data_IF_349357846625
#
_entry.id   IF_349357846625
#
_cell.length_a   1.000
_cell.length_b   1.000
_cell.length_c   1.000
_cell.angle_alpha   90.00
_cell.angle_beta   90.00
_cell.angle_gamma   90.00
#
_symmetry.space_group_name_H-M   'P 1'
#
loop_
_entity.id
_entity.type
_entity.pdbx_description
1 polymer ?
#
# COMPACT_ATOMS: atom_id res chain seq x y z
N UNK A 1 17.45 44.25 0.86
CA UNK A 1 17.54 42.85 1.48
C UNK A 1 16.53 42.21 1.80
N UNK A 2 16.30 41.36 0.77
CA UNK A 2 14.76 40.80 1.31
C UNK A 2 14.84 39.07 1.47
N UNK A 3 14.61 38.93 2.93
CA UNK A 3 14.39 37.27 3.43
C UNK A 3 13.56 36.73 2.25
N UNK A 4 13.99 35.96 1.17
CA UNK A 4 12.85 34.64 0.63
C UNK A 4 12.50 33.64 1.64
N UNK A 5 11.42 33.79 2.07
CA UNK A 5 10.69 32.74 2.84
C UNK A 5 10.56 31.86 1.62
N UNK A 6 10.95 30.67 1.89
CA UNK A 6 10.55 29.43 1.29
C UNK A 6 9.80 28.43 1.92
N UNK A 7 8.22 29.01 1.82
CA UNK A 7 7.75 27.82 2.51
C UNK A 7 7.17 26.59 1.88
N UNK A 8 8.17 25.89 2.30
CA UNK A 8 7.55 24.49 2.16
C UNK A 8 6.34 23.85 2.29
N UNK A 9 4.96 23.93 1.17
CA UNK A 9 3.92 23.86 1.29
C UNK A 9 3.68 22.35 0.98
N UNK A 10 4.00 21.37 2.35
CA UNK A 10 3.64 20.07 2.39
C UNK A 10 1.95 20.04 2.13
N UNK A 11 2.05 19.52 1.31
CA UNK A 11 0.53 19.09 0.76
C UNK A 11 -0.01 17.89 1.80
N UNK A 12 -0.24 18.65 3.21
CA UNK A 12 -0.64 17.19 3.40
C UNK A 12 -2.23 17.66 2.73
N UNK A 13 -2.80 16.40 2.21
CA UNK A 13 -3.70 15.71 1.64
C UNK A 13 -4.30 15.16 2.88
N UNK A 14 -4.94 16.03 3.48
CA UNK A 14 -6.02 15.72 4.43
C UNK A 14 -7.05 15.00 3.73
N UNK A 15 -7.02 13.50 3.31
CA UNK A 15 -8.39 12.99 3.15
C UNK A 15 -9.48 12.77 4.08
N UNK A 16 -9.96 13.93 3.99
CA UNK A 16 -11.59 14.00 4.41
C UNK A 16 -12.41 12.37 4.36
N UNK A 17 -11.92 11.34 5.54
CA UNK A 17 -12.53 10.03 5.44
C UNK A 17 -14.31 9.90 5.25
N UNK A 18 -14.24 10.15 4.11
CA UNK A 18 -15.85 9.78 3.29
C UNK A 18 -15.49 8.58 3.29
N UNK A 19 -16.60 7.74 3.66
CA UNK A 19 -16.90 6.19 3.47
C UNK A 19 -16.50 5.69 2.37
N UNK A 20 -17.17 6.39 0.98
CA UNK A 20 -16.72 6.71 -0.14
C UNK A 20 -15.25 5.98 -0.71
N UNK A 21 -14.31 6.87 -0.04
CA UNK A 21 -12.88 6.52 -0.45
C UNK A 21 -12.21 5.03 0.32
N UNK A 22 -13.42 4.56 1.15
CA UNK A 22 -12.75 3.15 1.54
C UNK A 22 -13.00 2.48 0.38
N UNK A 23 -14.36 2.16 -0.11
CA UNK A 23 -14.85 1.08 -0.79
C UNK A 23 -14.14 1.34 -1.95
N UNK A 24 -13.08 2.26 -2.47
CA UNK A 24 -12.70 2.10 -3.50
C UNK A 24 -11.11 2.32 -3.39
N UNK A 25 -10.69 2.12 -2.26
CA UNK A 25 -9.46 1.33 -1.78
C UNK A 25 -8.72 -0.03 -1.84
N UNK A 26 -7.60 -0.14 -2.40
CA UNK A 26 -7.04 -1.50 -2.13
C UNK A 26 -5.85 -1.43 -1.33
N UNK A 27 -5.93 -2.40 -0.91
CA UNK A 27 -3.94 -2.86 -0.14
C UNK A 27 -3.62 -3.98 -0.37
N UNK A 28 -2.33 -4.15 -0.01
CA UNK A 28 -1.46 -5.67 -0.62
C UNK A 28 -0.54 -6.14 0.51
N UNK A 29 -0.92 -7.19 1.05
CA UNK A 29 -0.33 -7.78 1.80
C UNK A 29 0.60 -9.10 0.87
N UNK A 30 1.85 -9.51 1.00
CA UNK A 30 2.73 -10.81 0.38
C UNK A 30 3.56 -11.31 1.28
N UNK A 31 4.35 -12.60 1.03
CA UNK A 31 5.54 -13.19 1.02
C UNK A 31 6.36 -12.55 0.66
N UNK A 32 7.55 -11.92 1.93
CA UNK A 32 8.72 -11.92 0.72
C UNK A 32 9.32 -12.14 -0.09
N UNK A 33 9.62 -13.28 -0.07
CA UNK A 33 10.04 -14.29 -1.21
C UNK A 33 9.07 -14.81 -2.54
N UNK A 34 7.86 -13.35 -2.27
CA UNK A 34 6.89 -13.77 -3.77
C UNK A 34 7.79 -14.15 -5.09
N UNK A 35 7.52 -15.06 -5.84
CA UNK A 35 8.05 -15.44 -7.55
C UNK A 35 7.52 -13.62 -8.17
N UNK A 36 8.22 -13.85 -9.21
CA UNK A 36 8.00 -12.98 -9.81
C UNK A 36 7.18 -13.45 -11.42
N UNK A 37 6.53 -14.62 -10.99
CA UNK A 37 5.72 -15.30 -12.27
C UNK A 37 4.59 -14.84 -11.71
N UNK A 38 3.86 -13.63 -10.79
CA UNK A 38 3.14 -13.60 -10.21
C UNK A 38 2.73 -12.12 -10.67
N UNK A 39 3.51 -11.38 -11.50
CA UNK A 39 3.21 -10.19 -11.86
C UNK A 39 2.34 -10.40 -12.76
N UNK A 40 2.05 -11.06 -13.92
CA UNK A 40 0.69 -10.87 -14.88
C UNK A 40 -0.70 -11.03 -13.91
N UNK A 41 -0.78 -11.53 -13.09
CA UNK A 41 -1.88 -12.34 -12.48
C UNK A 41 -2.18 -11.21 -11.28
N UNK A 42 -1.11 -10.42 -10.65
CA UNK A 42 -1.19 -9.21 -10.10
C UNK A 42 -1.64 -7.92 -10.86
N UNK A 43 -1.56 -7.74 -12.17
CA UNK A 43 -1.95 -6.90 -12.83
C UNK A 43 -3.57 -6.83 -13.43
N UNK A 44 -3.73 -8.26 -13.57
CA UNK A 44 -5.20 -8.63 -14.30
C UNK A 44 -6.31 -8.62 -12.91
N UNK A 45 -5.79 -9.10 -11.64
CA UNK A 45 -6.68 -8.89 -10.45
C UNK A 45 -6.37 -7.03 -10.17
N UNK A 46 -5.47 -6.53 -9.94
CA UNK A 46 -6.07 -5.07 -10.17
C UNK A 46 -6.48 -4.48 -10.91
N UNK A 47 -6.39 -4.65 -12.35
CA UNK A 47 -7.39 -4.19 -13.59
C UNK A 47 -8.73 -4.43 -13.58
N UNK A 48 -9.02 -5.78 -12.79
CA UNK A 48 -10.26 -6.36 -12.51
C UNK A 48 -10.97 -5.60 -11.26
N UNK A 49 -10.31 -4.90 -10.53
CA UNK A 49 -10.81 -4.14 -9.31
C UNK A 49 -10.56 -2.35 -9.64
N UNK A 50 -10.33 -2.09 -10.58
CA UNK A 50 -10.71 -0.66 -11.39
C UNK A 50 -12.03 -0.85 -12.35
N UNK A 51 -12.08 -2.12 -13.69
CA UNK A 51 -13.36 -2.32 -14.54
C UNK A 51 -13.97 -2.56 -13.41
N UNK A 52 -14.30 -3.44 -12.82
CA UNK A 52 -15.63 -4.01 -12.16
C UNK A 52 -15.73 -3.56 -10.36
N UNK A 53 -14.86 -2.57 -10.27
CA UNK A 53 -15.44 -2.25 -8.74
C UNK A 53 -15.27 -0.58 -8.58
N UNK A 54 -14.46 -0.44 -9.57
CA UNK A 54 -14.72 1.06 -9.28
C UNK A 54 -13.66 1.38 -8.20
N UNK A 55 -12.38 1.16 -8.27
CA UNK A 55 -11.39 1.00 -7.27
C UNK A 55 -9.95 1.88 -7.71
N UNK A 56 -10.19 2.87 -6.99
CA UNK A 56 -9.01 4.24 -7.25
C UNK A 56 -7.72 4.27 -6.65
N UNK A 57 -7.95 4.16 -5.53
CA UNK A 57 -7.03 4.49 -4.37
C UNK A 57 -5.86 3.16 -3.85
N UNK A 58 -4.82 2.85 -4.46
CA UNK A 58 -3.94 1.59 -4.25
C UNK A 58 -2.76 1.95 -2.76
N UNK A 59 -3.17 1.05 -1.53
CA UNK A 59 -1.60 1.54 -0.39
C UNK A 59 -0.82 0.31 -0.87
N UNK A 60 0.26 0.40 -0.87
CA UNK A 60 1.39 -0.62 -1.01
C UNK A 60 2.48 -0.50 0.30
N UNK A 61 2.52 -1.59 0.50
CA UNK A 61 4.08 -1.24 1.71
C UNK A 61 5.14 -1.49 0.89
N UNK A 62 6.70 -1.50 1.73
CA UNK A 62 7.92 -1.16 1.14
C UNK A 62 8.91 -2.58 1.90
N UNK A 63 8.12 -3.65 2.45
CA UNK A 63 8.76 -4.89 2.56
C UNK A 63 8.96 -6.04 2.42
N UNK A 64 9.38 -6.14 1.78
CA UNK A 64 9.67 -7.52 0.55
C UNK A 64 9.65 -7.24 -0.94
N UNK A 65 10.02 -8.21 -1.91
CA UNK A 65 9.28 -8.62 -2.78
C UNK A 65 8.06 -8.28 -3.68
N UNK A 66 7.30 -8.64 -2.66
CA UNK A 66 5.50 -8.50 -2.83
C UNK A 66 5.45 -7.08 -2.99
N UNK A 67 5.90 -6.27 -2.53
CA UNK A 67 5.65 -5.55 -2.14
C UNK A 67 6.38 -4.57 -3.49
N UNK A 68 7.68 -4.32 -3.68
CA UNK A 68 8.33 -4.51 -4.81
C UNK A 68 7.69 -4.63 -5.79
N UNK A 69 7.16 -5.28 -6.72
CA UNK A 69 6.20 -5.81 -7.79
C UNK A 69 4.76 -5.17 -7.84
N UNK A 70 4.22 -5.32 -7.02
CA UNK A 70 3.13 -4.14 -6.55
C UNK A 70 3.61 -2.73 -7.01
N UNK A 71 4.46 -2.37 -6.52
CA UNK A 71 4.83 -0.99 -7.18
C UNK A 71 4.76 -0.81 -8.38
N UNK A 72 5.89 -1.82 -8.73
CA UNK A 72 6.23 -1.66 -10.21
C UNK A 72 4.91 -2.16 -11.28
N UNK A 73 3.97 -3.06 -10.57
CA UNK A 73 2.77 -3.68 -11.66
C UNK A 73 2.01 -2.01 -11.36
N UNK A 74 1.82 -1.23 -10.53
CA UNK A 74 0.61 0.10 -10.04
C UNK A 74 1.41 1.40 -11.31
N UNK A 75 2.73 1.39 -11.18
CA UNK A 75 3.25 2.48 -11.77
C UNK A 75 3.28 1.84 -13.51
N UNK A 76 3.18 0.83 -14.04
CA UNK A 76 2.57 0.47 -15.11
C UNK A 76 1.21 0.74 -15.55
N UNK A 77 0.35 0.26 -14.47
CA UNK A 77 -1.10 0.75 -15.15
C UNK A 77 -1.41 2.27 -14.95
N UNK A 78 -0.83 2.57 -14.28
CA UNK A 78 -0.99 3.82 -13.88
C UNK A 78 -0.85 5.01 -15.08
N UNK A 79 0.16 4.04 -16.22
CA UNK A 79 0.08 4.82 -17.56
C UNK A 79 -0.99 4.80 -18.66
N UNK A 80 -1.99 3.94 -18.55
CA UNK A 80 -3.46 3.86 -18.94
C UNK A 80 -4.17 3.99 -18.10
N UNK A 81 -4.43 4.03 -16.71
CA UNK A 81 -5.13 4.44 -15.96
C UNK A 81 -5.07 5.85 -15.44
N UNK A 82 -5.40 7.18 -15.75
CA UNK A 82 -4.74 8.08 -15.06
C UNK A 82 -5.54 8.38 -14.20
N UNK A 83 -7.12 7.65 -13.64
CA UNK A 83 -7.84 8.27 -12.93
C UNK A 83 -7.38 7.43 -10.91
N UNK A 84 -6.31 6.77 -11.58
CA UNK A 84 -6.02 5.80 -10.09
C UNK A 84 -4.69 6.44 -9.65
N UNK A 85 -5.03 6.54 -8.40
CA UNK A 85 -3.92 7.22 -7.53
C UNK A 85 -3.38 5.77 -6.75
N UNK A 86 -1.49 5.84 -6.29
CA UNK A 86 -1.43 4.75 -5.44
C UNK A 86 -0.51 5.72 -4.29
N UNK A 87 0.19 4.93 -3.37
CA UNK A 87 1.15 5.41 -2.47
C UNK A 87 1.65 4.27 -1.82
N UNK A 88 2.66 4.15 -1.47
CA UNK A 88 3.57 3.25 -0.71
C UNK A 88 3.21 4.54 0.68
N UNK A 89 2.87 3.14 1.59
CA UNK A 89 2.73 3.47 3.07
C UNK A 89 3.70 3.33 4.07
N UNK A 90 4.69 4.17 4.98
CA UNK A 90 5.85 3.72 5.18
C UNK A 90 5.73 3.65 6.79
N UNK A 91 6.49 2.33 7.41
CA UNK A 91 6.54 2.19 8.54
C UNK A 91 7.04 3.01 9.37
N UNK A 92 8.37 3.54 8.75
CA UNK A 92 9.39 4.24 9.46
C UNK A 92 9.78 5.36 8.00
N UNK A 93 9.86 6.44 9.13
CA UNK A 93 10.15 7.74 8.50
C UNK A 93 12.01 7.28 8.01
N UNK A 94 12.54 7.90 7.40
CA UNK A 94 14.01 7.44 6.53
C UNK A 94 14.96 7.65 7.10
N UNK A 95 15.76 7.36 7.38
CA UNK A 95 16.91 8.19 7.77
C UNK A 95 17.57 9.05 6.88
N UNK A 96 17.98 10.60 7.27
CA UNK A 96 18.59 11.50 6.46
C UNK A 96 19.93 10.59 5.60
N UNK A 97 19.91 10.61 4.52
CA UNK A 97 21.16 9.96 3.59
C UNK A 97 20.86 8.49 3.44
N UNK A 98 19.87 7.68 3.53
CA UNK A 98 19.91 6.25 3.04
C UNK A 98 19.69 6.73 1.19
N UNK A 99 20.59 5.72 0.64
CA UNK A 99 20.53 5.75 -0.55
C UNK A 99 19.87 4.96 -1.50
N UNK A 100 18.29 4.63 -0.49
CA UNK A 100 17.03 3.65 -0.89
C UNK A 100 16.11 4.63 -1.23
N UNK A 101 16.04 6.11 -1.36
CA UNK A 101 15.02 6.54 -1.50
C UNK A 101 15.26 8.24 -2.40
N UNK A 102 14.76 8.28 -4.01
CA UNK A 102 15.07 9.07 -4.83
C UNK A 102 14.10 10.57 -4.21
N UNK A 103 14.88 11.62 -3.68
CA UNK A 103 14.29 12.32 -3.33
C UNK A 103 13.29 13.03 -4.46
N UNK A 104 13.17 12.83 -5.64
CA UNK A 104 12.38 13.26 -5.90
C UNK A 104 10.72 12.68 -6.02
N UNK A 105 10.71 11.82 -5.25
CA UNK A 105 9.27 11.10 -5.41
C UNK A 105 8.98 10.84 -4.25
N UNK A 106 8.94 12.07 -2.90
CA UNK A 106 7.98 11.67 -1.76
C UNK A 106 6.53 12.20 -2.31
N UNK A 107 5.79 12.31 -3.32
CA UNK A 107 4.40 12.23 -3.36
C UNK A 107 3.65 11.25 -3.37
N UNK A 108 4.21 10.24 -3.71
CA UNK A 108 3.80 8.83 -3.70
C UNK A 108 3.77 7.96 -2.62
N UNK A 109 4.53 8.91 -0.77
CA UNK A 109 4.67 8.30 0.14
C UNK A 109 3.20 9.13 1.41
N UNK A 110 3.17 8.19 2.02
CA UNK A 110 2.25 8.05 3.29
C UNK A 110 3.01 7.58 4.73
N UNK A 111 2.07 8.63 5.14
CA UNK A 111 3.10 8.09 6.84
C UNK A 111 1.43 7.73 7.54
N UNK A 112 0.71 6.58 8.12
CA UNK A 112 -0.21 6.61 9.12
C UNK A 112 -0.59 7.48 10.35
N UNK A 113 -1.51 7.82 10.65
CA UNK A 113 -1.58 9.16 11.38
C UNK A 113 -1.03 8.00 12.73
N UNK A 114 -0.49 9.32 13.56
CA UNK A 114 0.10 8.58 15.21
C UNK A 114 1.26 7.86 15.19
N UNK A 115 1.93 7.32 13.56
CA UNK A 115 2.85 6.74 13.64
C UNK A 115 4.36 7.10 14.46
N UNK A 116 4.80 8.80 14.63
CA UNK A 116 5.48 8.65 15.10
C UNK A 116 5.31 8.46 16.53
N UNK A 117 4.86 8.10 17.55
CA UNK A 117 4.36 8.05 18.98
C UNK A 117 4.30 5.97 18.92
N UNK A 118 4.14 5.29 17.79
CA UNK A 118 4.51 3.70 17.72
C UNK A 118 5.64 3.54 18.45
N UNK A 119 6.20 2.58 19.14
CA UNK A 119 7.41 2.07 19.24
C UNK A 119 7.73 0.73 18.49
N UNK A 120 9.47 1.41 18.20
CA UNK A 120 9.66 1.04 16.33
C UNK A 120 9.32 -0.63 16.13
N UNK A 121 9.19 -1.37 16.70
CA UNK A 121 9.09 -2.70 17.09
C UNK A 121 7.21 -2.96 16.39
N UNK A 122 6.50 -2.02 16.75
CA UNK A 122 5.36 -2.36 16.53
C UNK A 122 5.01 -1.41 14.91
N UNK A 123 6.21 -0.83 14.62
CA UNK A 123 5.54 0.37 13.59
C UNK A 123 5.05 -0.75 12.53
N UNK A 124 5.53 -1.84 11.59
CA UNK A 124 5.12 -2.34 10.83
C UNK A 124 3.42 -3.28 11.25
N UNK A 125 3.61 -3.48 12.12
CA UNK A 125 2.04 -3.47 12.47
C UNK A 125 0.79 -2.90 13.19
N UNK A 126 1.34 -1.73 13.04
CA UNK A 126 0.49 -0.81 12.79
C UNK A 126 -0.05 0.17 11.44
N UNK A 127 1.29 0.14 10.82
CA UNK A 127 1.03 0.44 9.47
C UNK A 127 -0.04 -0.46 9.08
N UNK A 128 0.22 -1.51 9.22
CA UNK A 128 -0.55 -2.88 8.45
C UNK A 128 -1.96 -2.53 8.94
N UNK A 129 -2.12 -2.42 10.11
CA UNK A 129 -3.64 -2.21 10.72
C UNK A 129 -4.29 -0.83 10.38
N UNK A 130 -3.43 -0.27 9.34
CA UNK A 130 -3.79 1.32 9.30
C UNK A 130 -3.96 0.87 7.47
N UNK A 131 -3.52 0.16 7.18
CA UNK A 131 -3.67 -0.25 5.50
C UNK A 131 -4.94 -1.15 5.28
N UNK A 132 -5.08 -2.34 6.40
CA UNK A 132 -6.98 -2.54 6.64
C UNK A 132 -7.67 -1.83 6.38
N UNK A 133 -7.75 -0.79 8.27
CA UNK A 133 -8.34 0.12 8.14
C UNK A 133 -8.65 0.98 6.98
N UNK A 134 -8.15 1.63 5.94
CA UNK A 134 -8.43 2.43 5.02
C UNK A 134 -8.60 1.56 3.83
N UNK A 135 -9.10 0.25 3.34
CA UNK A 135 -9.39 -0.23 2.34
C UNK A 135 -9.93 -1.26 2.62
N UNK A 136 -10.82 -1.70 1.59
CA UNK A 136 -11.86 -2.64 1.33
C UNK A 136 -11.17 -3.99 1.01
N UNK A 137 -10.37 -3.73 -0.15
CA UNK A 137 -10.26 -4.50 -1.04
C UNK A 137 -8.63 -5.08 -0.10
N UNK A 138 -8.43 -6.04 -0.85
CA UNK A 138 -6.86 -6.42 -0.52
C UNK A 138 -6.68 -7.68 -1.47
N UNK A 139 -5.74 -7.27 -1.85
CA UNK A 139 -4.81 -8.44 -3.04
C UNK A 139 -3.70 -8.78 -2.10
N UNK A 140 -3.52 -10.31 -2.03
CA UNK A 140 -2.52 -11.00 -1.32
C UNK A 140 -1.92 -12.28 -1.81
N UNK A 141 -0.50 -12.19 -1.87
CA UNK A 141 0.03 -13.80 -2.02
C UNK A 141 0.74 -14.33 -1.04
N UNK A 142 -0.10 -15.18 -0.33
CA UNK A 142 -0.21 -15.83 0.91
C UNK A 142 0.39 -17.88 0.19
N UNK A 143 1.15 -18.32 0.44
CA UNK A 143 1.70 -19.55 -0.03
C UNK A 143 1.49 -20.15 1.07
N UNK A 144 1.37 -19.74 2.30
CA UNK A 144 1.50 -20.73 3.68
C UNK A 144 0.91 -20.25 4.89
N UNK A 145 0.69 -20.86 6.16
CA UNK A 145 -0.14 -20.44 6.90
C UNK A 145 1.01 -19.65 7.96
N UNK A 146 2.30 -19.37 7.91
CA UNK A 146 2.94 -18.27 8.41
C UNK A 146 3.38 -17.06 8.32
N UNK A 147 3.54 -16.26 9.39
CA UNK A 147 4.32 -14.75 9.20
C UNK A 147 3.24 -13.54 8.78
N UNK A 148 3.71 -12.33 8.58
CA UNK A 148 3.25 -11.30 8.48
C UNK A 148 1.70 -11.45 7.78
N UNK A 149 2.26 -12.39 6.47
CA UNK A 149 1.24 -12.05 5.18
C UNK A 149 0.29 -12.58 5.71
N UNK A 150 -0.02 -14.02 6.28
CA UNK A 150 -1.14 -14.64 6.40
C UNK A 150 -1.54 -14.46 7.40
N UNK A 151 -1.11 -13.68 9.10
CA UNK A 151 -1.73 -13.13 9.80
C UNK A 151 -2.65 -11.72 9.25
N UNK A 152 -1.95 -10.88 8.63
CA UNK A 152 -3.24 -9.53 8.15
C UNK A 152 -3.73 -9.81 6.95
N UNK A 153 -3.45 -11.18 6.71
CA UNK A 153 -4.61 -11.46 5.21
C UNK A 153 -5.72 -11.70 6.11
N UNK A 154 -5.53 -12.55 7.58
CA UNK A 154 -6.69 -13.22 8.17
C UNK A 154 -7.30 -11.98 8.71
N UNK A 155 -6.53 -11.15 9.41
CA UNK A 155 -7.33 -9.94 9.87
C UNK A 155 -8.10 -9.20 9.35
N UNK A 156 -7.66 -8.79 8.20
CA UNK A 156 -8.56 -8.44 7.00
C UNK A 156 -9.98 -8.84 6.73
N UNK A 157 -9.84 -10.77 6.49
CA UNK A 157 -11.32 -11.00 6.72
C UNK A 157 -12.34 -10.93 7.54
N UNK A 158 -11.73 -11.44 9.21
CA UNK A 158 -12.43 -10.85 10.20
C UNK A 158 -12.80 -9.15 10.19
N UNK A 159 -12.60 -8.57 8.89
CA UNK A 159 -12.91 -7.10 9.47
C UNK A 159 -13.68 -6.81 8.10
N UNK A 160 -14.04 -7.88 7.27
CA UNK A 160 -15.08 -7.89 6.20
C UNK A 160 -14.21 -7.32 5.13
N UNK A 161 -13.56 -7.66 5.00
CA UNK A 161 -12.22 -7.51 3.49
C UNK A 161 -12.95 -8.36 2.36
N UNK A 162 -12.86 -7.82 1.68
CA UNK A 162 -13.10 -8.36 -0.07
C UNK A 162 -11.19 -8.75 -0.03
N UNK A 163 -10.81 -9.93 -0.31
CA UNK A 163 -9.45 -10.65 -0.26
C UNK A 163 -9.59 -11.56 -1.12
N UNK A 164 -8.34 -11.13 -2.15
CA UNK A 164 -8.34 -11.83 -3.08
C UNK A 164 -6.50 -12.54 -3.28
N UNK A 165 -6.71 -13.77 -3.29
CA UNK A 165 -5.23 -14.58 -3.10
C UNK A 165 -4.89 -14.76 -3.93
N UNK A 166 -3.84 -13.94 -4.30
CA UNK A 166 -2.75 -14.82 -6.25
C UNK A 166 -2.19 -16.21 -6.13
N UNK A 167 -2.08 -16.29 -4.80
CA UNK A 167 -2.07 -18.08 -4.81
C UNK A 167 -3.02 -19.33 -4.44
N UNK A 168 -2.54 -20.22 -5.35
CA UNK A 168 -3.15 -21.63 -4.99
C UNK A 168 -3.87 -22.01 -3.58
N UNK A 169 -2.79 -21.45 -2.48
CA UNK A 169 -3.35 -21.70 -1.39
C UNK A 169 -4.40 -21.10 -0.79
N UNK A 170 -5.31 -22.02 0.09
CA UNK A 170 -6.90 -21.40 0.57
C UNK A 170 -6.46 -20.71 2.06
N UNK A 171 -6.62 -19.43 2.08
CA UNK A 171 -6.57 -18.32 2.95
C UNK A 171 -7.59 -18.42 3.61
#
# INVERSE_FOLDING_TARGET
MGARLWLCAIFIFVFGESMDSIEKTCCFFGHRDAPDTIKPELIKAIGELIEKHGVKNFYVGNNGRFDSLVFSALKEISADHPEISYAVVLAYLPKKGSEKQPEADWQHYVFPDGIESVPKKFCISWRNDWLIKNSQYVICYVSHITGGAFDFTQKAKKKGRTVINLSDFNV
#
